data_IF_138267679786
#
_entry.id   IF_138267679786
#
_cell.length_a   1.000
_cell.length_b   1.000
_cell.length_c   1.000
_cell.angle_alpha   90.00
_cell.angle_beta   90.00
_cell.angle_gamma   90.00
#
_symmetry.space_group_name_H-M   'P 1'
#
loop_
_entity.id
_entity.type
_entity.pdbx_description
1 polymer ?
#
# COMPACT_ATOMS: atom_id res chain seq x y z
N UNK A 1 -26.01 25.14 16.16
CA UNK A 1 -24.79 24.37 14.94
C UNK A 1 -23.69 23.99 15.00
N UNK A 2 -22.74 24.38 16.60
CA UNK A 2 -21.62 23.83 17.00
C UNK A 2 -22.16 22.15 16.96
N UNK A 3 -23.17 21.87 17.93
CA UNK A 3 -23.34 20.63 18.74
C UNK A 3 -23.72 19.66 17.53
N UNK A 4 -24.21 19.53 16.35
CA UNK A 4 -24.45 18.85 15.30
C UNK A 4 -23.24 18.65 14.39
N UNK A 5 -22.48 19.75 14.43
CA UNK A 5 -20.93 19.10 13.32
C UNK A 5 -20.42 18.11 14.98
N UNK A 6 -20.10 18.71 16.14
CA UNK A 6 -19.61 18.09 17.01
C UNK A 6 -20.39 16.44 17.46
N UNK A 7 -21.77 16.65 16.85
CA UNK A 7 -22.47 14.93 16.56
C UNK A 7 -22.08 14.32 16.13
N UNK A 8 -21.18 14.49 14.49
CA UNK A 8 -21.35 14.37 13.45
C UNK A 8 -19.60 13.63 13.20
N UNK A 9 -19.00 14.70 14.09
CA UNK A 9 -17.69 14.31 14.27
C UNK A 9 -17.37 13.36 15.40
N UNK A 10 -17.83 13.20 16.10
CA UNK A 10 -17.88 11.84 17.03
C UNK A 10 -17.94 10.70 16.91
N UNK A 11 -19.15 10.88 15.73
CA UNK A 11 -19.79 9.62 15.39
C UNK A 11 -19.35 8.89 14.34
N UNK A 12 -18.41 9.60 13.07
CA UNK A 12 -17.50 9.36 12.30
C UNK A 12 -16.47 8.21 12.63
N UNK A 13 -15.53 9.15 13.72
CA UNK A 13 -14.79 8.14 14.59
C UNK A 13 -15.12 6.86 15.54
N UNK A 14 -16.56 7.12 16.09
CA UNK A 14 -17.16 5.81 16.47
C UNK A 14 -17.30 4.76 15.09
N UNK A 15 -17.93 5.08 13.98
CA UNK A 15 -18.11 4.35 12.61
C UNK A 15 -16.72 3.93 12.25
N UNK A 16 -15.82 4.39 12.76
CA UNK A 16 -14.24 4.00 12.11
C UNK A 16 -13.80 2.75 12.99
N UNK A 17 -14.02 2.98 14.14
CA UNK A 17 -13.45 2.12 15.45
C UNK A 17 -14.63 0.93 14.91
N UNK A 18 -15.93 1.29 15.13
CA UNK A 18 -16.65 0.53 14.78
C UNK A 18 -16.61 -1.09 14.18
N UNK A 19 -16.16 -0.49 12.34
CA UNK A 19 -15.68 -0.89 10.95
C UNK A 19 -14.08 -1.96 11.45
N UNK A 20 -13.59 -1.16 12.49
CA UNK A 20 -12.14 -2.10 12.66
C UNK A 20 -12.57 -3.34 13.70
N UNK A 21 -13.61 -2.74 14.67
CA UNK A 21 -13.29 -4.24 15.95
C UNK A 21 -14.48 -4.83 15.50
N UNK A 22 -15.35 -4.69 14.15
CA UNK A 22 -15.70 -5.59 13.53
C UNK A 22 -15.43 -6.48 12.14
N UNK A 23 -14.56 -5.67 11.90
CA UNK A 23 -13.18 -6.46 10.86
C UNK A 23 -12.45 -7.49 11.91
N UNK A 24 -12.17 -7.29 13.13
CA UNK A 24 -10.99 -7.92 13.23
C UNK A 24 -11.62 -9.11 13.86
N UNK A 25 -13.09 -9.06 14.39
CA UNK A 25 -14.16 -9.98 14.61
C UNK A 25 -13.94 -11.28 13.25
N UNK A 26 -14.10 -10.40 11.88
CA UNK A 26 -14.43 -11.49 10.88
C UNK A 26 -13.50 -11.77 10.10
N UNK A 27 -12.07 -11.34 10.88
CA UNK A 27 -11.05 -11.84 10.73
C UNK A 27 -10.73 -13.08 11.61
N UNK A 28 -11.32 -13.12 13.01
CA UNK A 28 -11.31 -14.22 13.99
C UNK A 28 -11.97 -15.28 13.54
N UNK A 29 -13.21 -14.92 12.92
CA UNK A 29 -13.99 -16.18 12.46
C UNK A 29 -13.39 -16.76 11.26
N UNK A 30 -12.60 -16.20 10.28
CA UNK A 30 -11.79 -17.05 8.80
C UNK A 30 -12.70 -15.82 7.98
N UNK A 31 -13.25 -14.94 8.00
CA UNK A 31 -14.46 -14.61 6.74
C UNK A 31 -13.54 -12.99 6.33
N UNK A 32 -12.48 -13.48 5.70
CA UNK A 32 -11.22 -12.95 5.43
C UNK A 32 -11.91 -11.50 4.29
N UNK A 33 -12.84 -11.79 3.28
CA UNK A 33 -13.40 -11.16 2.56
C UNK A 33 -14.22 -10.13 2.92
N UNK A 34 -14.75 -10.36 3.85
CA UNK A 34 -15.44 -9.20 4.41
C UNK A 34 -14.72 -8.32 5.30
N UNK A 35 -14.03 -8.91 6.25
CA UNK A 35 -13.17 -8.51 6.96
C UNK A 35 -12.06 -7.09 5.79
N UNK A 36 -11.73 -7.66 5.00
CA UNK A 36 -11.40 -6.42 4.27
C UNK A 36 -11.91 -5.05 3.68
N UNK A 37 -13.88 -5.57 3.18
CA UNK A 37 -14.63 -4.64 3.07
C UNK A 37 -14.63 -3.49 4.46
N UNK A 38 -14.39 -4.18 5.68
CA UNK A 38 -14.51 -3.12 6.76
C UNK A 38 -13.15 -2.45 7.05
N UNK A 39 -11.98 -3.01 6.87
CA UNK A 39 -10.55 -2.62 7.06
C UNK A 39 -10.68 -1.32 6.26
N UNK A 40 -11.03 -1.52 4.75
CA UNK A 40 -11.05 -0.16 4.41
C UNK A 40 -12.18 0.98 4.75
N UNK A 41 -13.67 0.50 5.35
CA UNK A 41 -14.21 1.68 5.99
C UNK A 41 -13.72 2.47 7.01
N UNK A 42 -12.91 1.50 7.77
CA UNK A 42 -12.00 2.04 8.94
C UNK A 42 -10.77 3.00 8.68
N UNK A 43 -10.23 2.64 7.53
CA UNK A 43 -9.23 3.59 6.96
C UNK A 43 -7.84 2.53 7.55
N UNK A 44 -7.42 1.74 7.68
CA UNK A 44 -6.47 0.54 8.29
C UNK A 44 -6.19 -0.47 7.18
N UNK A 45 -6.86 0.05 5.56
CA UNK A 45 -6.57 -1.47 5.20
C UNK A 45 -5.15 -1.23 4.91
N UNK A 46 -4.75 -0.36 4.57
CA UNK A 46 -3.10 -0.63 4.79
C UNK A 46 -2.08 -0.93 5.61
N UNK A 47 -1.90 -1.12 6.53
CA UNK A 47 -1.50 -2.19 7.48
C UNK A 47 -2.31 -3.48 7.50
N UNK A 48 -3.59 -3.20 7.92
CA UNK A 48 -4.22 -4.34 8.38
C UNK A 48 -4.23 -5.60 7.53
N UNK A 49 -5.38 -5.04 6.43
CA UNK A 49 -5.42 -6.17 5.63
C UNK A 49 -3.89 -7.12 4.85
N UNK A 50 -2.73 -6.32 3.95
CA UNK A 50 -2.07 -6.90 4.10
C UNK A 50 -1.34 -7.84 5.41
N UNK A 51 -1.26 -7.59 6.68
CA UNK A 51 -1.10 -8.10 8.16
C UNK A 51 -2.08 -9.16 7.88
N UNK A 52 -3.15 -9.12 7.52
CA UNK A 52 -4.13 -10.55 7.96
C UNK A 52 -3.85 -11.47 6.48
N UNK A 53 -4.14 -11.38 5.24
CA UNK A 53 -3.84 -11.79 4.31
C UNK A 53 -2.62 -12.82 4.56
N UNK A 54 -1.05 -12.20 5.35
CA UNK A 54 -0.06 -12.99 5.28
C UNK A 54 -0.17 -13.89 6.05
N UNK A 55 -0.85 -13.21 7.46
CA UNK A 55 -0.54 -14.05 8.24
C UNK A 55 -2.11 -15.49 8.00
N UNK A 56 -2.73 -15.23 7.07
CA UNK A 56 -3.63 -16.53 6.59
C UNK A 56 -2.45 -17.26 5.46
N UNK A 57 -1.35 -16.75 5.53
CA UNK A 57 -0.37 -17.57 3.77
C UNK A 57 -1.17 -17.39 2.77
N UNK A 58 -2.28 -16.32 2.52
CA UNK A 58 -2.97 -16.21 1.58
C UNK A 58 -2.45 -15.00 0.12
N UNK A 59 -1.15 -15.39 -0.02
CA UNK A 59 -0.10 -14.77 -0.79
C UNK A 59 -0.50 -14.24 -1.98
N UNK A 60 -1.68 -14.88 -2.87
CA UNK A 60 -2.56 -14.63 -3.99
C UNK A 60 -3.13 -13.97 -3.77
N UNK A 61 -4.01 -13.63 -2.88
CA UNK A 61 -5.28 -12.93 -2.43
C UNK A 61 -5.08 -11.44 -2.53
N UNK A 62 -3.57 -11.28 -1.52
CA UNK A 62 -2.93 -10.39 -1.11
C UNK A 62 -2.07 -9.34 -2.40
N UNK A 63 -1.29 -10.53 -3.30
CA UNK A 63 -1.09 -9.70 -4.69
C UNK A 63 -2.04 -9.29 -5.47
N UNK A 64 -3.73 -10.07 -5.61
CA UNK A 64 -4.78 -9.77 -5.76
C UNK A 64 -5.12 -8.11 -5.60
N UNK A 65 -5.67 -8.31 -4.00
CA UNK A 65 -5.94 -6.74 -3.81
C UNK A 65 -5.31 -5.69 -3.83
N UNK A 66 -3.61 -6.20 -3.88
CA UNK A 66 -2.56 -4.95 -4.43
C UNK A 66 -2.59 -4.23 -5.57
N UNK A 67 -2.43 -5.53 -6.53
CA UNK A 67 -2.99 -5.52 -7.80
C UNK A 67 -4.20 -4.37 -8.36
N UNK A 68 -5.09 -4.95 -7.61
CA UNK A 68 -6.51 -3.90 -7.81
C UNK A 68 -6.70 -2.80 -7.27
N UNK A 69 -5.46 -2.44 -6.34
CA UNK A 69 -5.23 -1.07 -5.67
C UNK A 69 -4.98 0.39 -6.70
N UNK A 70 -5.00 1.02 -6.75
CA UNK A 70 -4.22 2.47 -7.18
C UNK A 70 -3.83 3.78 -5.52
N UNK A 71 -4.09 2.56 -4.61
CA UNK A 71 -3.29 3.25 -3.24
C UNK A 71 -1.74 3.48 -3.54
N UNK A 72 -0.97 4.45 -3.52
CA UNK A 72 0.04 4.93 -3.82
C UNK A 72 0.99 4.03 -2.69
N UNK A 73 0.32 4.43 -1.34
CA UNK A 73 1.31 3.93 -0.17
C UNK A 73 1.70 2.42 -0.16
N UNK A 74 0.21 1.58 -0.54
CA UNK A 74 0.10 0.17 -0.87
C UNK A 74 0.67 -0.27 -1.90
N UNK A 75 1.08 0.39 -3.15
CA UNK A 75 1.24 -0.41 -3.89
C UNK A 75 3.26 0.13 -3.54
N UNK A 76 3.77 0.51 -2.98
CA UNK A 76 5.23 1.08 -2.36
C UNK A 76 5.40 0.11 -1.28
N UNK A 77 4.51 0.16 -0.43
CA UNK A 77 5.02 -1.35 0.61
C UNK A 77 4.75 -2.39 0.32
N UNK A 78 4.17 -2.64 -1.02
CA UNK A 78 4.29 -4.06 -2.05
C UNK A 78 5.88 -4.08 -2.89
N UNK A 79 5.68 -2.98 -3.25
CA UNK A 79 7.39 -2.82 -4.07
C UNK A 79 8.43 -2.93 -3.56
N UNK A 80 8.45 -2.27 -1.91
CA UNK A 80 9.34 -2.79 -0.55
C UNK A 80 9.71 -4.36 -0.89
N UNK A 81 8.68 -4.88 -0.28
CA UNK A 81 8.25 -6.19 -0.02
C UNK A 81 8.88 -7.21 -1.34
N UNK A 82 8.60 -6.77 -2.00
CA UNK A 82 9.15 -7.60 -3.43
C UNK A 82 10.88 -7.39 -3.62
N UNK A 83 10.96 -6.18 -3.10
CA UNK A 83 12.64 -5.40 -3.47
C UNK A 83 13.17 -6.48 -2.61
N UNK A 84 13.10 -6.77 -1.04
CA UNK A 84 13.59 -7.33 0.07
C UNK A 84 13.66 -9.13 -0.26
N UNK A 85 12.45 -9.13 -1.06
CA UNK A 85 13.09 -10.61 -1.31
C UNK A 85 13.34 -11.32 -2.68
N UNK A 86 14.15 -9.88 -3.28
CA UNK A 86 15.06 -10.06 -4.16
C UNK A 86 14.41 -9.90 -5.38
N UNK A 87 12.67 -9.65 -6.10
CA UNK A 87 11.86 -9.46 -6.89
C UNK A 87 12.16 -8.09 -7.39
N UNK A 88 13.50 -7.49 -7.93
CA UNK A 88 13.66 -6.58 -8.39
C UNK A 88 12.85 -5.84 -9.55
N UNK A 89 12.56 -6.48 -10.15
CA UNK A 89 11.80 -5.97 -11.76
C UNK A 89 10.56 -6.17 -11.07
N UNK A 90 9.67 -7.06 -10.41
CA UNK A 90 8.59 -6.93 -9.83
C UNK A 90 8.44 -5.83 -8.95
N UNK A 91 9.38 -5.22 -8.31
CA UNK A 91 9.93 -4.29 -7.55
C UNK A 91 9.40 -2.69 -8.46
N UNK A 92 10.43 -2.65 -9.44
CA UNK A 92 10.04 -1.71 -10.62
C UNK A 92 8.99 -1.71 -10.86
N UNK A 93 8.41 -2.38 -11.11
CA UNK A 93 6.97 -2.25 -11.93
C UNK A 93 5.58 -1.75 -10.95
N UNK A 94 6.04 -1.99 -9.36
CA UNK A 94 5.27 -1.69 -8.37
C UNK A 94 5.53 0.16 -7.99
N UNK A 95 6.71 0.30 -7.94
CA UNK A 95 7.12 1.43 -7.89
C UNK A 95 6.46 2.68 -8.90
N UNK A 96 6.71 2.00 -10.54
CA UNK A 96 6.62 2.86 -11.74
C UNK A 96 4.78 3.11 -11.24
N UNK A 97 3.99 2.18 -11.28
CA UNK A 97 2.70 1.96 -10.57
C UNK A 97 2.62 3.13 -9.81
N UNK A 98 3.01 3.60 -8.80
CA UNK A 98 3.08 4.20 -7.70
C UNK A 98 3.74 5.61 -8.28
N UNK A 99 4.28 5.83 -9.28
CA UNK A 99 5.42 6.53 -9.28
C UNK A 99 6.27 7.17 -8.43
N UNK A 100 6.86 6.35 -7.88
CA UNK A 100 8.13 6.59 -6.77
C UNK A 100 9.72 6.45 -7.56
N UNK A 101 9.70 7.42 -8.57
CA UNK A 101 11.09 7.67 -9.13
C UNK A 101 11.99 7.33 -8.40
N UNK A 102 12.23 8.09 -7.52
CA UNK A 102 13.67 7.97 -6.10
C UNK A 102 13.75 6.23 -6.18
N UNK A 103 12.94 5.80 -6.06
CA UNK A 103 13.11 4.18 -5.15
C UNK A 103 13.70 3.43 -6.80
N UNK A 104 12.37 3.98 -7.67
CA UNK A 104 13.54 3.05 -9.57
C UNK A 104 15.06 3.57 -9.71
N UNK A 105 14.98 4.89 -9.21
CA UNK A 105 16.03 5.18 -9.38
C UNK A 105 17.30 4.55 -8.40
N UNK A 106 17.13 4.62 -7.35
CA UNK A 106 17.98 3.94 -6.29
C UNK A 106 17.86 2.15 -6.45
N UNK A 107 16.74 1.76 -6.73
CA UNK A 107 17.17 0.36 -7.28
C UNK A 107 17.93 0.10 -8.86
N UNK A 108 17.47 0.94 -9.68
CA UNK A 108 18.61 0.94 -10.63
C UNK A 108 20.23 1.31 -10.72
N UNK A 109 20.69 2.20 -9.96
CA UNK A 109 22.39 2.30 -9.58
C UNK A 109 22.38 1.48 -8.80
N UNK A 110 21.99 0.65 -7.76
CA UNK A 110 22.15 -0.55 -7.10
C UNK A 110 22.69 -1.90 -8.57
N UNK A 111 21.93 -1.90 -9.24
CA UNK A 111 22.06 -2.80 -10.10
C UNK A 111 23.14 -1.92 -11.56
N UNK A 112 23.82 -1.43 -11.41
CA UNK A 112 24.76 -0.70 -12.01
C UNK A 112 23.89 -0.38 -13.58
N UNK A 113 22.45 -0.37 -13.89
CA UNK A 113 21.49 0.53 -14.50
C UNK A 113 21.81 2.07 -14.83
N UNK A 114 22.93 2.68 -14.64
CA UNK A 114 23.02 3.80 -15.08
C UNK A 114 22.32 4.85 -15.85
N UNK A 115 22.47 3.61 -17.47
CA UNK A 115 21.64 4.65 -18.47
C UNK A 115 19.99 4.85 -18.22
N UNK A 116 19.41 3.66 -17.96
CA UNK A 116 17.80 3.62 -17.36
C UNK A 116 17.48 4.30 -16.54
N UNK A 117 18.34 4.48 -14.94
CA UNK A 117 18.22 5.59 -14.38
C UNK A 117 18.31 6.94 -14.03
N UNK A 118 18.86 7.29 -15.36
CA UNK A 118 19.02 8.77 -15.88
C UNK A 118 18.03 9.06 -16.89
N UNK A 119 17.76 8.63 -17.56
CA UNK A 119 16.50 8.16 -18.47
C UNK A 119 14.96 8.71 -17.29
N UNK A 120 15.01 7.66 -16.36
CA UNK A 120 14.20 8.08 -15.54
C UNK A 120 14.28 9.66 -14.33
N UNK A 121 15.04 10.01 -14.16
CA UNK A 121 15.18 11.61 -14.28
C UNK A 121 14.83 12.32 -14.51
N UNK A 122 15.65 12.35 -16.05
CA UNK A 122 15.17 13.40 -16.80
C UNK A 122 13.70 12.97 -17.19
N UNK A 123 13.00 12.24 -17.41
CA UNK A 123 11.21 12.09 -17.87
C UNK A 123 10.53 12.48 -16.61
N UNK A 124 10.70 12.02 -15.51
CA UNK A 124 10.17 12.13 -14.44
C UNK A 124 9.95 13.88 -13.74
N UNK A 125 11.53 14.46 -14.17
CA UNK A 125 11.69 15.50 -13.60
C UNK A 125 11.85 15.62 -12.08
N UNK A 126 12.17 14.75 -11.55
CA UNK A 126 12.68 14.33 -9.95
C UNK A 126 13.95 14.79 -9.73
N UNK A 127 14.00 16.17 -9.14
CA UNK A 127 15.62 16.67 -8.95
C UNK A 127 16.23 15.68 -7.69
N UNK A 128 14.91 15.61 -7.27
CA UNK A 128 15.47 14.36 -5.70
C UNK A 128 15.70 13.20 -5.82
N UNK A 129 15.58 12.54 -7.19
CA UNK A 129 16.21 11.12 -7.47
C UNK A 129 17.70 11.24 -8.51
N UNK A 130 17.65 12.26 -8.32
CA UNK A 130 19.13 12.72 -9.37
C UNK A 130 20.26 12.72 -8.38
N UNK A 131 20.28 12.57 -6.99
CA UNK A 131 21.07 12.83 -5.72
C UNK A 131 21.68 10.88 -5.60
N UNK A 132 21.06 10.16 -6.67
CA UNK A 132 21.42 8.72 -6.08
C UNK A 132 22.41 8.21 -7.36
#
# INVERSE_FOLDING_TARGET
EKALAVAEDKDRIHLKATHYTYAKQLEASGNTHDAVKHFERSGTHRAEVPRMLFDAQQMGQLQAYVDSSSDNELLKWWAQFAESNGQYDKALQYYERAADHLAIVRVLCFHGKLERAAEVVNESGDLGAAYH
#
